data_IF_043164967919
#
_entry.id   IF_043164967919
#
_cell.length_a   1.000
_cell.length_b   1.000
_cell.length_c   1.000
_cell.angle_alpha   90.00
_cell.angle_beta   90.00
_cell.angle_gamma   90.00
#
_symmetry.space_group_name_H-M   'P 1'
#
loop_
_entity.id
_entity.type
_entity.pdbx_description
1 polymer ?
#
# COMPACT_ATOMS: atom_id res chain seq x y z
N UNK A 1 2.30 20.33 19.60
CA UNK A 1 3.44 18.94 19.78
C UNK A 1 3.58 17.74 19.50
N UNK A 2 2.70 17.43 19.73
CA UNK A 2 2.79 15.85 19.57
C UNK A 2 3.04 15.20 17.86
N UNK A 3 2.66 16.02 16.66
CA UNK A 3 2.78 15.60 15.53
C UNK A 3 4.55 15.75 15.40
N UNK A 4 5.33 15.94 15.84
CA UNK A 4 6.70 16.53 15.37
C UNK A 4 7.29 15.26 16.26
N UNK A 5 7.35 14.67 17.31
CA UNK A 5 7.32 13.71 18.14
C UNK A 5 7.51 12.20 17.31
N UNK A 6 6.71 12.09 16.31
CA UNK A 6 6.45 10.68 15.96
C UNK A 6 7.15 10.72 14.66
N UNK A 7 7.80 11.80 14.39
CA UNK A 7 8.45 11.94 12.67
C UNK A 7 9.73 11.42 13.15
N UNK A 8 10.13 12.33 14.54
CA UNK A 8 11.53 11.84 15.00
C UNK A 8 11.98 10.75 15.37
N UNK A 9 10.69 9.93 16.48
CA UNK A 9 11.40 8.57 17.25
C UNK A 9 11.32 7.54 15.58
N UNK A 10 10.47 7.63 14.60
CA UNK A 10 10.93 6.89 13.21
C UNK A 10 11.96 7.11 12.90
N UNK A 11 12.79 8.24 12.82
CA UNK A 11 14.35 8.55 12.32
C UNK A 11 15.09 7.64 13.06
N UNK A 12 15.36 8.10 14.21
CA UNK A 12 16.45 7.14 15.39
C UNK A 12 16.30 5.95 15.65
N UNK A 13 15.25 4.71 15.05
CA UNK A 13 15.40 3.63 14.67
C UNK A 13 15.62 2.69 13.28
N UNK A 14 15.93 3.52 12.64
CA UNK A 14 16.14 3.32 11.44
C UNK A 14 18.00 2.73 11.05
N UNK A 15 19.01 3.08 12.24
CA UNK A 15 20.36 2.45 12.02
C UNK A 15 20.81 1.53 11.56
N UNK A 16 19.76 0.26 11.35
CA UNK A 16 20.44 -0.86 10.65
C UNK A 16 19.68 -1.31 9.80
N UNK A 17 18.97 -0.98 9.35
CA UNK A 17 17.62 -1.17 7.90
C UNK A 17 19.08 -0.60 6.91
N UNK A 18 18.58 -2.27 5.68
CA UNK A 18 19.52 -2.28 4.85
C UNK A 18 19.57 -1.38 3.77
N UNK A 19 20.57 -0.83 3.23
CA UNK A 19 20.88 0.24 3.04
C UNK A 19 20.10 1.26 1.65
N UNK A 20 19.51 0.00 1.08
CA UNK A 20 18.72 0.06 -0.35
C UNK A 20 16.86 -0.28 0.17
N UNK A 21 16.89 0.09 1.30
CA UNK A 21 15.25 0.17 1.98
C UNK A 21 15.05 1.46 1.61
N UNK A 22 13.54 1.26 1.01
CA UNK A 22 12.58 2.53 0.80
C UNK A 22 11.80 2.34 1.40
N UNK A 23 10.89 3.94 2.03
CA UNK A 23 10.09 4.30 2.35
C UNK A 23 8.90 4.44 1.27
N UNK A 24 7.61 4.36 1.80
CA UNK A 24 6.69 4.18 0.55
C UNK A 24 5.73 5.20 1.39
N UNK A 25 5.22 6.45 0.70
CA UNK A 25 4.19 7.20 1.09
C UNK A 25 2.76 7.11 0.04
N UNK A 26 1.75 6.55 0.40
CA UNK A 26 0.77 5.99 -0.42
C UNK A 26 -0.65 7.11 0.32
N UNK A 27 -1.41 7.21 -0.95
CA UNK A 27 -2.51 8.01 -1.00
C UNK A 27 -3.53 7.00 -2.01
N UNK A 28 -4.36 6.38 -1.83
CA UNK A 28 -5.09 6.03 -2.73
C UNK A 28 -6.97 6.39 -2.01
N UNK A 29 -7.67 6.55 -3.66
CA UNK A 29 -9.01 6.63 -3.46
C UNK A 29 -10.25 5.31 -4.28
N UNK A 30 -10.64 5.40 -3.51
CA UNK A 30 -11.75 4.10 -3.85
C UNK A 30 -12.44 4.97 -5.31
N UNK A 31 -12.49 3.89 -7.05
CA UNK A 31 -13.45 4.44 -7.66
C UNK A 31 -14.93 4.14 -7.55
N UNK A 32 -15.31 3.31 -7.00
CA UNK A 32 -16.75 3.21 -7.21
C UNK A 32 -17.52 4.06 -5.46
N UNK A 33 -16.58 3.70 -4.77
CA UNK A 33 -16.85 4.66 -3.67
C UNK A 33 -16.51 5.83 -3.30
N UNK A 34 -16.70 6.45 -4.01
CA UNK A 34 -15.90 8.15 -4.24
C UNK A 34 -15.40 8.82 -2.56
N UNK A 35 -15.57 8.30 -1.72
CA UNK A 35 -15.48 8.88 -0.62
C UNK A 35 -14.73 7.82 0.63
N UNK A 36 -13.87 6.43 -0.20
CA UNK A 36 -13.35 6.02 0.58
C UNK A 36 -11.75 6.66 0.41
N UNK A 37 -11.05 6.94 1.35
CA UNK A 37 -9.72 7.24 1.12
C UNK A 37 -8.59 6.76 2.20
N UNK A 38 -7.66 5.97 1.43
CA UNK A 38 -6.41 5.29 1.96
C UNK A 38 -5.02 6.10 1.92
N UNK A 39 -4.60 6.16 3.09
CA UNK A 39 -3.22 7.16 3.40
C UNK A 39 -2.46 5.87 4.27
N UNK A 40 -0.84 5.29 3.60
CA UNK A 40 -0.48 4.10 3.60
C UNK A 40 0.95 4.81 3.73
N UNK A 41 1.58 4.28 5.07
CA UNK A 41 2.95 4.39 4.88
C UNK A 41 3.62 2.42 4.99
N UNK A 42 4.50 2.79 4.19
CA UNK A 42 4.81 1.10 3.78
C UNK A 42 6.53 1.65 3.75
N UNK A 43 7.06 0.55 4.47
CA UNK A 43 8.38 0.05 4.00
C UNK A 43 9.12 -0.91 3.51
N UNK A 44 9.86 -0.80 2.61
CA UNK A 44 10.10 -1.52 1.33
C UNK A 44 11.61 -2.11 1.49
N UNK A 45 11.69 -3.54 1.30
CA UNK A 45 12.94 -4.42 1.54
C UNK A 45 13.50 -4.59 0.32
N UNK A 46 14.15 -4.42 -0.53
CA UNK A 46 14.77 -5.72 -1.42
C UNK A 46 15.53 -6.75 -1.15
N UNK A 47 14.28 -7.37 -2.36
CA UNK A 47 14.59 -9.16 -2.16
C UNK A 47 16.80 -9.00 -3.00
N UNK A 48 17.49 -9.77 -2.55
CA UNK A 48 18.41 -10.08 -3.22
C UNK A 48 18.65 -10.62 -4.16
N UNK A 49 19.13 -10.17 -5.54
CA UNK A 49 18.72 -10.64 -7.02
C UNK A 49 18.56 -12.07 -7.14
N UNK A 50 17.15 -12.26 -7.24
CA UNK A 50 17.10 -13.83 -8.17
C UNK A 50 17.20 -13.91 -9.73
N UNK A 51 17.64 -14.36 -10.41
CA UNK A 51 17.86 -14.72 -12.02
C UNK A 51 16.52 -15.25 -12.06
N UNK A 52 15.33 -15.78 -11.24
CA UNK A 52 14.48 -15.91 -11.30
C UNK A 52 13.25 -15.32 -11.68
N UNK A 53 13.08 -14.88 -12.87
CA UNK A 53 11.63 -13.91 -13.29
C UNK A 53 10.15 -14.00 -12.53
N UNK A 54 9.82 -14.93 -11.71
CA UNK A 54 9.01 -15.08 -11.24
C UNK A 54 8.81 -14.54 -9.95
N UNK A 55 10.14 -14.51 -9.08
CA UNK A 55 10.74 -14.13 -7.97
C UNK A 55 10.09 -12.77 -7.66
N UNK A 56 9.93 -11.93 -6.64
CA UNK A 56 9.25 -10.46 -6.37
C UNK A 56 10.83 -9.80 -5.91
N UNK A 57 10.99 -9.22 -6.39
CA UNK A 57 11.87 -7.57 -6.40
C UNK A 57 12.27 -7.10 -4.91
N UNK A 58 10.95 -7.09 -4.70
CA UNK A 58 10.91 -6.55 -3.18
C UNK A 58 10.03 -6.84 -2.12
N UNK A 59 9.71 -6.83 -1.02
CA UNK A 59 8.93 -6.81 -0.28
C UNK A 59 8.44 -5.42 0.46
N UNK A 60 7.37 -5.59 0.82
CA UNK A 60 6.48 -4.23 1.15
C UNK A 60 6.13 -4.58 2.61
N UNK A 61 6.25 -4.01 3.56
CA UNK A 61 5.16 -3.93 4.78
C UNK A 61 4.62 -2.82 5.53
N UNK A 62 3.73 -2.61 5.51
CA UNK A 62 2.41 -0.97 5.86
C UNK A 62 1.86 -0.88 7.04
N UNK A 63 1.33 0.12 7.40
CA UNK A 63 0.30 0.85 7.99
C UNK A 63 -0.99 1.39 7.55
N UNK A 64 -1.73 0.94 7.26
CA UNK A 64 -3.04 1.95 6.20
C UNK A 64 -3.86 2.87 7.37
N UNK A 65 -4.68 3.80 6.97
CA UNK A 65 -5.98 4.57 7.52
C UNK A 65 -7.11 4.93 6.61
N UNK A 66 -7.40 4.03 6.46
CA UNK A 66 -9.03 3.89 6.06
C UNK A 66 -9.72 5.13 6.86
N UNK A 67 -10.36 5.94 5.30
CA UNK A 67 -11.76 6.83 5.84
C UNK A 67 -12.69 6.31 5.09
N UNK A 68 -13.72 5.39 5.74
CA UNK A 68 -15.24 4.84 4.89
C UNK A 68 -16.05 5.48 5.48
N UNK A 69 -16.93 6.35 4.57
CA UNK A 69 -18.63 6.68 4.58
C UNK A 69 -18.90 5.56 5.22
N UNK A 70 -19.84 5.94 6.23
CA UNK A 70 -21.04 5.45 7.32
C UNK A 70 -22.40 5.99 7.26
N UNK A 71 -23.11 5.41 7.75
CA UNK A 71 -24.94 5.86 7.87
C UNK A 71 -24.54 7.58 9.41
N UNK A 72 -23.30 7.61 9.77
CA UNK A 72 -23.61 8.31 11.28
C UNK A 72 -21.91 9.16 10.62
N UNK A 73 -21.85 8.85 9.29
CA UNK A 73 -20.45 10.11 8.88
C UNK A 73 -19.42 9.11 8.14
N UNK A 74 -17.90 9.87 8.65
CA UNK A 74 -16.88 9.04 8.61
C UNK A 74 -16.12 7.89 9.71
N UNK A 75 -15.83 6.94 9.26
CA UNK A 75 -15.74 5.80 10.18
C UNK A 75 -14.17 6.34 9.73
N UNK A 76 -12.86 5.65 10.52
CA UNK A 76 -11.64 5.12 10.74
C UNK A 76 -11.43 3.70 10.95
N UNK A 77 -10.72 3.12 9.57
CA UNK A 77 -10.59 1.87 9.70
C UNK A 77 -8.39 1.95 10.04
N UNK A 78 -7.91 0.74 10.01
CA UNK A 78 -6.49 0.81 9.90
C UNK A 78 -6.51 -0.45 9.28
N UNK A 79 -4.99 -0.85 8.77
CA UNK A 79 -5.12 -1.87 8.42
C UNK A 79 -3.23 -2.47 8.75
N UNK A 80 -2.87 -3.57 7.90
CA UNK A 80 -1.39 -3.84 8.59
C UNK A 80 -1.55 -4.99 7.17
N UNK A 81 -0.25 -4.61 6.27
CA UNK A 81 -0.16 -4.86 5.12
C UNK A 81 1.11 -5.63 5.11
N UNK A 82 1.30 -6.48 4.15
CA UNK A 82 2.44 -7.03 3.64
C UNK A 82 2.26 -7.75 2.05
N UNK A 83 3.35 -6.87 1.19
CA UNK A 83 3.06 -7.07 -0.37
C UNK A 83 4.52 -7.42 -0.59
N UNK A 84 4.16 -8.39 -1.75
CA UNK A 84 5.51 -8.96 -2.66
C UNK A 84 5.88 -7.95 -3.78
N UNK A 85 6.29 -7.30 -4.12
CA UNK A 85 6.63 -6.88 -5.27
C UNK A 85 7.13 -6.99 -6.75
N UNK A 86 6.66 -6.76 -7.71
CA UNK A 86 7.92 -6.96 -8.98
C UNK A 86 8.15 -5.96 -9.71
N UNK A 87 8.93 -5.38 -10.00
CA UNK A 87 9.19 -4.28 -10.35
C UNK A 87 10.45 -4.36 -11.25
N UNK A 88 9.92 -3.99 -12.65
CA UNK A 88 10.61 -3.63 -13.80
C UNK A 88 11.58 -2.55 -14.26
N UNK A 89 12.52 -2.00 -13.71
CA UNK A 89 13.37 -0.51 -14.14
C UNK A 89 13.15 -0.41 -15.19
N UNK A 90 13.02 1.02 -15.99
CA UNK A 90 13.21 1.62 -16.70
C UNK A 90 14.69 2.98 -16.44
N UNK A 91 15.07 3.42 -17.53
CA UNK A 91 15.52 4.75 -17.61
C UNK A 91 14.83 5.84 -17.50
N UNK A 92 13.53 5.70 -17.25
CA UNK A 92 12.83 7.17 -17.00
C UNK A 92 12.21 6.61 -16.12
N UNK A 93 12.06 5.57 -15.41
CA UNK A 93 11.07 5.10 -14.00
C UNK A 93 11.15 3.49 -14.06
N UNK A 94 9.89 3.08 -13.86
CA UNK A 94 9.55 1.56 -13.60
C UNK A 94 8.02 1.35 -13.74
N UNK A 95 7.92 -0.07 -13.86
CA UNK A 95 6.71 -0.51 -13.91
C UNK A 95 6.95 -1.73 -12.87
N UNK A 96 5.32 -1.70 -12.06
CA UNK A 96 5.70 -2.44 -10.86
C UNK A 96 4.07 -3.41 -10.75
N UNK A 97 3.94 -4.64 -10.13
CA UNK A 97 2.90 -5.36 -10.09
C UNK A 97 3.18 -5.56 -8.28
N UNK A 98 1.92 -5.76 -7.58
CA UNK A 98 2.33 -6.20 -6.18
C UNK A 98 1.40 -7.25 -5.78
N UNK A 99 1.45 -8.07 -4.91
CA UNK A 99 0.36 -9.08 -4.52
C UNK A 99 0.90 -9.35 -2.81
N UNK A 100 0.34 -9.50 -1.68
CA UNK A 100 -0.02 -9.72 -0.46
C UNK A 100 -1.31 -9.80 0.26
N UNK A 101 -1.21 -9.58 1.54
CA UNK A 101 -2.81 -9.89 2.44
C UNK A 101 -2.41 -8.67 3.31
N UNK A 102 -3.64 -8.05 4.00
CA UNK A 102 -3.80 -6.80 4.45
C UNK A 102 -4.67 -7.61 5.96
N UNK A 103 -4.51 -7.40 7.08
CA UNK A 103 -5.53 -7.15 7.72
C UNK A 103 -5.66 -5.77 8.52
N UNK A 104 -6.94 -6.16 8.55
CA UNK A 104 -8.00 -4.76 9.00
C UNK A 104 -8.53 -4.81 10.01
N UNK A 105 -9.00 -4.06 10.70
CA UNK A 105 -8.79 -3.63 12.10
C UNK A 105 -10.60 -4.10 12.11
N UNK A 106 -10.98 -3.23 11.43
CA UNK A 106 -12.59 -3.54 11.68
C UNK A 106 -13.02 -3.79 9.86
N UNK A 107 -14.05 -4.73 9.66
CA UNK A 107 -14.88 -5.29 8.46
C UNK A 107 -15.19 -4.31 7.86
N UNK A 108 -15.86 -3.57 6.82
CA UNK A 108 -15.95 -3.05 5.71
C UNK A 108 -17.48 -3.46 5.11
N UNK A 109 -18.87 -2.89 6.07
CA UNK A 109 -19.74 -3.50 5.05
C UNK A 109 -21.08 -1.90 5.33
N UNK A 110 -20.80 -1.61 3.86
CA UNK A 110 -21.65 -0.41 3.73
C UNK A 110 -22.16 -0.63 1.92
N UNK A 111 -23.25 0.15 1.66
CA UNK A 111 -24.09 0.31 0.14
C UNK A 111 -22.56 -0.10 -0.85
N UNK A 112 -21.52 1.00 -0.71
CA UNK A 112 -20.62 0.88 -2.09
C UNK A 112 -19.66 0.01 -1.83
N UNK A 113 -18.82 -0.65 -0.13
CA UNK A 113 -17.87 -1.35 -0.25
C UNK A 113 -18.43 -2.72 0.59
N UNK A 114 -18.03 -4.01 0.15
CA UNK A 114 -18.45 -5.18 0.65
C UNK A 114 -17.10 -6.10 0.99
N UNK A 115 -16.13 -5.65 2.60
CA UNK A 115 -14.97 -6.45 2.92
C UNK A 115 -15.44 -6.80 4.30
N UNK A 116 -16.11 -7.98 4.44
CA UNK A 116 -16.92 -9.19 5.46
C UNK A 116 -15.93 -9.53 6.18
N UNK A 117 -14.40 -9.79 5.37
CA UNK A 117 -13.24 -10.35 6.25
C UNK A 117 -12.60 -9.20 7.09
N UNK A 118 -12.11 -9.90 7.93
CA UNK A 118 -10.97 -8.94 8.73
C UNK A 118 -9.39 -9.22 7.59
N UNK A 119 -9.22 -10.57 7.22
CA UNK A 119 -8.12 -10.71 6.25
C UNK A 119 -8.42 -9.98 4.43
N UNK A 120 -7.81 -9.30 3.84
CA UNK A 120 -7.98 -9.34 2.52
C UNK A 120 -6.79 -9.24 1.37
N UNK A 121 -6.96 -10.16 0.74
CA UNK A 121 -5.76 -10.33 -0.29
C UNK A 121 -6.03 -8.90 -1.11
N UNK A 122 -4.68 -8.58 -1.18
CA UNK A 122 -4.35 -6.77 -2.77
C UNK A 122 -3.33 -7.50 -3.47
N UNK A 123 -4.25 -6.63 -4.63
CA UNK A 123 -3.34 -6.73 -6.17
C UNK A 123 -3.26 -5.48 -6.49
N UNK A 124 -1.92 -4.69 -6.83
CA UNK A 124 -1.55 -3.83 -7.37
C UNK A 124 -1.27 -3.39 -8.76
N UNK A 125 -1.23 -2.66 -10.03
CA UNK A 125 -0.73 -2.69 -11.12
C UNK A 125 -0.50 -0.93 -10.95
N UNK A 126 1.40 -0.71 -10.95
CA UNK A 126 1.46 0.61 -11.45
C UNK A 126 2.34 1.19 -12.36
N UNK A 127 2.58 2.35 -12.57
CA UNK A 127 3.64 3.08 -13.13
C UNK A 127 4.38 4.17 -12.49
N UNK A 128 5.81 4.36 -12.27
CA UNK A 128 6.68 5.30 -11.17
C UNK A 128 7.79 6.21 -12.33
N UNK A 129 7.69 7.29 -11.85
CA UNK A 129 9.11 8.34 -12.70
C UNK A 129 10.03 8.46 -12.14
N UNK A 130 11.07 8.86 -12.40
CA UNK A 130 12.06 9.16 -11.16
C UNK A 130 11.97 11.01 -11.08
N UNK A 131 11.69 11.29 -9.61
CA UNK A 131 12.02 12.27 -9.77
C UNK A 131 13.38 12.97 -9.27
N UNK A 132 14.40 12.08 -8.79
CA UNK A 132 15.76 12.21 -8.43
C UNK A 132 16.24 10.93 -8.07
N UNK A 133 17.64 10.58 -7.63
CA UNK A 133 18.37 9.58 -7.81
C UNK A 133 17.82 8.35 -6.87
N UNK A 134 17.03 9.60 -5.37
CA UNK A 134 17.09 8.33 -4.87
C UNK A 134 14.87 8.56 -4.91
N UNK A 135 14.64 8.99 -5.48
CA UNK A 135 12.87 9.51 -4.92
C UNK A 135 12.11 9.07 -6.29
N UNK A 136 10.88 8.79 -6.39
CA UNK A 136 9.99 8.43 -7.35
C UNK A 136 8.66 9.07 -7.46
N UNK A 137 7.87 8.72 -8.11
CA UNK A 137 6.31 9.07 -7.63
C UNK A 137 5.69 8.40 -8.81
N UNK A 138 4.91 7.14 -8.29
CA UNK A 138 4.22 6.15 -9.20
C UNK A 138 2.60 6.79 -9.18
N UNK A 139 1.97 6.06 -9.89
CA UNK A 139 0.21 6.02 -10.09
C UNK A 139 0.01 4.84 -10.42
N UNK A 140 -1.05 4.00 -9.92
CA UNK A 140 -1.44 2.87 -10.55
C UNK A 140 -3.19 2.23 -9.87
N UNK A 141 -3.39 1.30 -9.83
CA UNK A 141 -4.76 0.90 -9.41
C UNK A 141 -4.38 -0.73 -8.79
N UNK A 142 -5.33 -0.81 -7.53
CA UNK A 142 -5.00 -1.62 -6.65
C UNK A 142 -6.56 -2.10 -6.13
N UNK A 143 -6.83 -3.41 -6.12
CA UNK A 143 -7.96 -3.91 -5.87
C UNK A 143 -7.72 -4.60 -5.08
N UNK A 144 -8.66 -4.88 -3.79
CA UNK A 144 -8.66 -5.46 -2.29
C UNK A 144 -9.75 -6.67 -2.31
N UNK A 145 -9.83 -7.93 -1.85
CA UNK A 145 -10.81 -8.45 -2.04
C UNK A 145 -10.78 -9.72 -0.96
N UNK A 146 -11.35 -10.68 -0.40
CA UNK A 146 -11.05 -11.76 0.28
C UNK A 146 -10.92 -13.17 -0.32
N UNK A 147 -10.90 -12.56 -2.16
CA UNK A 147 -11.03 -13.76 -3.02
C UNK A 147 -11.97 -14.89 -2.36
N UNK A 148 -13.44 -14.74 -2.38
CA UNK A 148 -14.67 -15.37 -1.93
C UNK A 148 -14.68 -16.16 -0.62
N UNK A 149 -13.51 -16.29 0.26
CA UNK A 149 -13.71 -16.98 1.43
C UNK A 149 -14.67 -16.37 2.43
N UNK A 150 -15.48 -15.46 2.47
CA UNK A 150 -16.64 -14.78 2.72
C UNK A 150 -17.15 -13.93 1.80
N UNK A 151 -18.93 -14.30 2.05
CA UNK A 151 -19.43 -13.72 1.30
C UNK A 151 -20.30 -12.65 1.91
N UNK A 152 -20.65 -11.39 1.12
CA UNK A 152 -20.73 -11.01 0.20
C UNK A 152 -19.41 -10.71 -0.08
N UNK A 153 -18.60 -10.94 -0.95
CA UNK A 153 -17.33 -10.48 -1.70
C UNK A 153 -17.41 -9.39 -2.76
N UNK A 154 -17.45 -8.31 -2.52
CA UNK A 154 -17.36 -7.13 -2.86
C UNK A 154 -15.84 -6.61 -3.79
N UNK A 155 -15.36 -6.81 -2.54
CA UNK A 155 -13.77 -6.17 -2.62
C UNK A 155 -13.72 -4.64 -2.90
N UNK A 156 -12.87 -3.75 -3.09
CA UNK A 156 -12.69 -2.41 -3.77
C UNK A 156 -11.36 -1.80 -4.08
N UNK A 157 -11.68 -1.57 -5.42
CA UNK A 157 -11.10 -0.83 -6.66
C UNK A 157 -10.32 0.32 -6.12
N UNK A 158 -9.08 1.16 -6.33
CA UNK A 158 -8.71 2.24 -6.27
C UNK A 158 -8.09 2.70 -6.84
N UNK A 159 -7.82 3.51 -7.42
CA UNK A 159 -6.60 4.97 -7.66
C UNK A 159 -5.58 5.06 -6.97
N UNK A 160 -4.47 5.04 -6.95
CA UNK A 160 -3.55 5.33 -6.06
C UNK A 160 -2.19 6.31 -6.79
N UNK A 161 -1.76 6.75 -5.79
CA UNK A 161 -0.42 7.53 -5.80
C UNK A 161 0.21 7.05 -4.88
N UNK A 162 1.86 7.22 -5.28
CA UNK A 162 2.69 6.77 -3.90
C UNK A 162 4.07 7.37 -4.41
N UNK A 163 4.68 8.38 -3.26
CA UNK A 163 5.83 8.52 -3.40
C UNK A 163 6.67 7.24 -2.97
N UNK A 164 7.78 7.21 -3.15
CA UNK A 164 9.05 6.78 -2.83
C UNK A 164 9.88 7.37 -2.68
N UNK A 165 10.75 6.75 -1.06
CA UNK A 165 12.21 7.42 -1.28
C UNK A 165 12.89 6.56 -0.40
N UNK A 166 14.34 6.12 -0.66
CA UNK A 166 15.52 5.49 -0.31
C UNK A 166 16.46 6.84 0.24
N UNK A 167 17.20 6.91 1.67
CA UNK A 167 18.16 7.11 1.88
C UNK A 167 19.77 7.34 0.68
#
# INVERSE_FOLDING_TARGET
MLRAIIFAALWSATGALAADAQWVAFFGRAIESQETDIVRLGYRLPIRESEAWWMPTHVQFGGSVWQVPDIRGTTRRFDLNATSIWRSEKSWGYWEAGFGGYLLSKTINNEDTRMPSAFEFGSHLGVGFRLGNNQTLGVGLQHLSNAGIKQPNGGIDLLFVQYTFSR
#
